data_IF_615015249472
#
_entry.id   IF_615015249472
#
_cell.length_a   1.000
_cell.length_b   1.000
_cell.length_c   1.000
_cell.angle_alpha   90.00
_cell.angle_beta   90.00
_cell.angle_gamma   90.00
#
_symmetry.space_group_name_H-M   'P 1'
#
loop_
_entity.id
_entity.type
_entity.pdbx_description
1 polymer ?
#
# COMPACT_ATOMS: atom_id res chain seq x y z
N UNK A 1 -3.84 24.90 -11.23
CA UNK A 1 -4.31 23.73 -11.54
C UNK A 1 -5.43 23.24 -10.86
N UNK A 2 -6.21 22.36 -10.95
CA UNK A 2 -7.55 21.93 -10.75
C UNK A 2 -7.62 21.63 -8.87
N UNK A 3 -8.06 22.09 -8.12
CA UNK A 3 -8.36 21.70 -7.08
C UNK A 3 -9.39 20.30 -7.19
N UNK A 4 -8.92 19.45 -6.26
CA UNK A 4 -9.50 18.46 -6.20
C UNK A 4 -10.00 17.64 -4.74
N UNK A 5 -10.33 16.63 -4.50
CA UNK A 5 -10.90 16.11 -3.35
C UNK A 5 -10.11 14.70 -3.65
N UNK A 6 -9.16 14.24 -2.54
CA UNK A 6 -7.74 13.45 -2.43
C UNK A 6 -8.30 12.66 -1.06
N UNK A 7 -9.17 11.78 -0.85
CA UNK A 7 -8.95 10.71 -0.09
C UNK A 7 -7.81 10.25 0.28
N UNK A 8 -7.38 10.11 1.29
CA UNK A 8 -6.05 9.44 1.47
C UNK A 8 -6.19 8.41 2.37
N UNK A 9 -5.91 7.36 1.95
CA UNK A 9 -6.22 5.82 3.48
C UNK A 9 -4.86 5.35 3.35
N UNK A 10 -5.09 5.09 4.93
CA UNK A 10 -3.63 4.77 5.51
C UNK A 10 -3.97 3.59 6.81
N UNK A 11 -3.01 3.36 6.88
CA UNK A 11 -3.32 2.58 8.24
C UNK A 11 -3.88 3.30 9.69
N UNK A 12 -5.01 2.92 10.26
CA UNK A 12 -5.48 3.65 11.33
C UNK A 12 -4.41 3.97 12.56
N UNK A 13 -3.19 3.50 12.89
CA UNK A 13 -2.11 3.93 13.94
C UNK A 13 -1.19 4.56 13.05
N UNK A 14 -1.35 5.64 11.76
CA UNK A 14 -0.46 5.75 10.93
C UNK A 14 -0.90 7.57 10.54
N UNK A 15 -2.56 7.30 10.94
CA UNK A 15 -2.76 9.16 10.86
C UNK A 15 -2.47 9.79 11.65
N UNK A 16 -1.74 11.16 10.69
CA UNK A 16 -0.95 12.18 11.45
C UNK A 16 -1.83 12.98 12.45
N UNK A 17 -1.01 13.48 13.58
CA UNK A 17 -1.64 14.42 14.54
C UNK A 17 -1.90 15.48 13.71
N UNK A 18 -3.19 16.46 14.14
CA UNK A 18 -3.38 17.96 13.69
C UNK A 18 -2.42 18.82 13.74
N UNK A 19 -1.56 18.89 15.42
CA UNK A 19 -0.34 19.57 15.16
C UNK A 19 1.02 18.57 15.55
N UNK A 20 2.07 18.91 15.23
CA UNK A 20 3.29 18.25 15.19
C UNK A 20 4.39 18.89 16.29
N UNK A 21 3.85 19.47 17.17
CA UNK A 21 4.01 20.34 18.53
C UNK A 21 4.58 19.58 19.02
N UNK A 22 6.04 19.57 19.51
CA UNK A 22 6.74 18.43 20.29
C UNK A 22 7.08 17.35 19.48
N UNK A 23 6.65 16.72 18.37
CA UNK A 23 7.01 15.79 17.60
C UNK A 23 8.43 15.72 17.07
N UNK A 24 9.30 14.71 16.69
CA UNK A 24 10.27 14.17 15.79
C UNK A 24 9.60 14.13 14.74
N UNK A 25 9.65 14.76 13.55
CA UNK A 25 8.96 13.98 12.64
C UNK A 25 9.88 13.52 11.66
N UNK A 26 11.36 13.51 12.12
CA UNK A 26 12.64 12.77 11.22
C UNK A 26 11.96 11.19 11.80
N UNK A 27 11.51 10.70 13.11
CA UNK A 27 11.42 9.47 14.10
C UNK A 27 10.03 9.05 13.98
N UNK A 28 8.92 9.75 13.13
CA UNK A 28 7.48 9.31 13.65
C UNK A 28 7.04 8.38 12.54
N UNK A 29 6.57 7.40 12.95
CA UNK A 29 5.80 6.26 12.23
C UNK A 29 5.10 7.09 10.76
N UNK A 30 4.01 7.92 10.84
CA UNK A 30 2.69 8.56 10.24
C UNK A 30 3.50 9.36 9.63
N UNK A 31 5.08 9.92 9.45
CA UNK A 31 5.77 10.87 8.44
C UNK A 31 5.59 10.69 7.29
N UNK A 32 5.18 9.45 6.77
CA UNK A 32 5.16 9.65 5.38
C UNK A 32 3.33 9.66 4.94
N UNK A 33 2.83 9.98 5.90
CA UNK A 33 1.46 9.95 5.79
C UNK A 33 1.11 12.01 5.78
N UNK A 34 2.06 12.37 6.86
CA UNK A 34 2.09 13.51 7.13
C UNK A 34 2.95 14.12 5.96
N UNK A 35 3.60 13.74 5.36
CA UNK A 35 4.10 14.44 4.43
C UNK A 35 3.26 14.66 3.03
N UNK A 36 2.72 13.81 2.66
CA UNK A 36 1.56 13.52 1.41
C UNK A 36 0.33 14.30 2.14
N UNK A 37 -0.06 14.08 3.34
CA UNK A 37 -1.32 15.08 3.60
C UNK A 37 -1.08 16.53 3.83
N UNK A 38 0.60 16.76 3.83
CA UNK A 38 0.77 18.33 4.01
C UNK A 38 0.95 18.62 2.76
N UNK A 39 1.86 18.09 1.75
CA UNK A 39 1.93 18.75 0.66
C UNK A 39 0.83 18.44 -0.14
N UNK A 40 -0.24 17.72 -0.51
CA UNK A 40 -1.85 17.82 -0.99
C UNK A 40 -2.30 19.27 -0.29
N UNK A 41 -2.51 19.35 0.84
CA UNK A 41 -2.96 20.31 1.08
C UNK A 41 -2.39 21.78 0.33
N UNK A 42 -0.81 22.04 0.85
CA UNK A 42 -0.72 23.20 0.27
C UNK A 42 -0.43 23.35 -1.39
N UNK A 43 -0.47 22.08 -2.31
CA UNK A 43 -0.78 22.05 -3.54
C UNK A 43 -2.14 22.80 -3.70
N UNK A 44 -3.16 22.75 -2.61
CA UNK A 44 -4.40 23.49 -2.82
C UNK A 44 -5.63 22.52 -2.88
N UNK A 45 -5.83 21.16 -2.81
CA UNK A 45 -6.47 20.01 -2.91
C UNK A 45 -7.12 20.02 -1.47
N UNK A 46 -8.57 19.52 -1.78
CA UNK A 46 -9.05 18.87 -0.26
C UNK A 46 -8.68 17.83 0.36
N UNK A 47 -8.23 17.69 0.84
CA UNK A 47 -7.54 16.39 1.61
C UNK A 47 -8.13 15.86 2.91
N UNK A 48 -8.80 14.57 3.03
CA UNK A 48 -9.37 13.51 3.58
C UNK A 48 -8.33 12.72 4.13
N UNK A 49 -7.69 12.89 5.37
CA UNK A 49 -6.90 11.10 5.53
C UNK A 49 -8.27 10.51 6.25
N UNK A 50 -8.04 9.07 5.81
CA UNK A 50 -8.77 8.23 6.58
C UNK A 50 -7.93 6.65 6.81
N UNK A 51 -8.08 6.62 8.01
CA UNK A 51 -7.36 5.29 9.00
C UNK A 51 -8.56 4.48 8.58
N UNK A 52 -7.37 3.28 7.85
CA UNK A 52 -8.24 2.08 7.66
C UNK A 52 -7.64 0.91 8.51
N UNK A 53 -8.32 0.03 9.14
CA UNK A 53 -7.73 -1.19 9.58
C UNK A 53 -8.40 -2.47 9.34
N UNK A 54 -9.47 -3.19 9.52
CA UNK A 54 -10.60 -4.30 8.98
C UNK A 54 -11.69 -3.75 8.53
N UNK A 55 -12.26 -2.37 8.84
CA UNK A 55 -13.51 -2.55 8.55
C UNK A 55 -13.64 -1.82 6.71
N UNK A 56 -13.58 -2.19 5.78
CA UNK A 56 -13.94 -1.37 4.97
C UNK A 56 -15.23 -0.54 4.56
N UNK A 57 -16.19 -0.82 5.56
CA UNK A 57 -16.97 0.44 5.29
C UNK A 57 -17.32 1.48 5.35
N UNK A 58 -16.09 2.24 6.49
CA UNK A 58 -15.19 3.27 6.55
C UNK A 58 -15.07 3.99 5.01
N UNK A 59 -14.11 3.55 4.05
CA UNK A 59 -13.93 3.68 3.02
C UNK A 59 -15.24 4.16 1.95
N UNK A 60 -16.53 2.65 2.25
CA UNK A 60 -17.74 3.11 1.55
C UNK A 60 -18.27 4.50 1.82
N UNK A 61 -18.25 4.96 3.32
CA UNK A 61 -18.88 5.91 3.88
C UNK A 61 -18.39 7.01 3.46
N UNK A 62 -16.65 7.54 3.32
CA UNK A 62 -16.21 8.40 3.05
C UNK A 62 -16.07 8.56 1.33
N UNK A 63 -16.47 7.58 1.01
CA UNK A 63 -16.62 7.80 -0.90
C UNK A 63 -18.04 8.33 -0.97
N UNK A 64 -19.04 7.81 -0.29
CA UNK A 64 -20.99 8.47 -0.79
C UNK A 64 -20.82 9.47 -0.20
N UNK A 65 -19.91 9.73 1.26
CA UNK A 65 -20.29 11.60 2.25
C UNK A 65 -19.74 12.35 1.36
N UNK A 66 -18.45 12.28 1.44
CA UNK A 66 -17.55 12.82 0.54
C UNK A 66 -17.20 13.14 -0.75
N UNK A 67 -17.31 11.88 -1.54
CA UNK A 67 -17.85 12.34 -2.92
C UNK A 67 -16.07 12.53 -3.52
N UNK A 68 -14.46 11.65 -3.16
CA UNK A 68 -13.28 12.11 -3.71
C UNK A 68 -12.95 11.63 -5.17
N UNK A 69 -12.15 12.84 -5.86
CA UNK A 69 -12.22 12.76 -7.13
C UNK A 69 -11.03 11.74 -7.63
N UNK A 70 -10.35 11.14 -6.31
CA UNK A 70 -9.52 10.82 -6.41
C UNK A 70 -9.35 10.21 -5.03
N UNK A 71 -8.45 8.42 -4.75
CA UNK A 71 -8.14 7.90 -3.42
C UNK A 71 -6.66 7.76 -3.60
N UNK A 72 -5.62 8.13 -2.74
CA UNK A 72 -4.36 8.09 -2.52
C UNK A 72 -4.01 7.27 -1.72
N UNK A 73 -3.70 5.95 -2.21
CA UNK A 73 -3.46 4.44 -1.25
C UNK A 73 -2.04 4.51 -1.01
N UNK A 74 -2.20 4.85 0.39
CA UNK A 74 -0.77 4.37 1.34
C UNK A 74 -1.16 3.32 2.42
N UNK A 75 -2.12 2.32 1.98
CA UNK A 75 -2.10 0.65 2.97
C UNK A 75 -1.24 0.18 2.20
N UNK A 76 -0.91 -0.40 3.43
CA UNK A 76 1.07 -1.37 3.00
C UNK A 76 0.35 -2.65 3.60
N UNK A 77 -1.47 -3.38 4.38
CA UNK A 77 -1.65 -3.94 4.82
C UNK A 77 -3.27 -3.99 4.98
N UNK A 78 -4.36 -5.04 4.95
CA UNK A 78 -5.64 -4.89 5.73
C UNK A 78 -5.78 -5.71 6.68
N UNK A 79 -6.25 -5.72 8.40
CA UNK A 79 -6.11 -6.57 9.61
C UNK A 79 -5.18 -7.72 9.40
N UNK A 80 -4.07 -6.68 9.71
CA UNK A 80 -2.92 -7.60 10.25
C UNK A 80 -1.96 -8.00 8.73
N UNK A 81 -3.10 -7.85 7.73
CA UNK A 81 -2.58 -9.48 6.34
C UNK A 81 -1.79 -8.50 5.27
N UNK A 82 -0.86 -8.38 5.35
CA UNK A 82 -0.29 -7.76 3.89
C UNK A 82 -0.98 -8.23 2.89
N UNK A 83 -0.62 -9.70 2.73
CA UNK A 83 -1.58 -9.60 1.25
C UNK A 83 -2.88 -9.31 0.90
N UNK A 84 -3.36 -8.45 1.89
CA UNK A 84 -4.93 -8.09 1.61
C UNK A 84 -4.52 -6.86 1.33
N UNK A 85 -3.76 -6.22 0.87
CA UNK A 85 -4.16 -4.45 0.61
C UNK A 85 -4.70 -4.85 -0.77
N UNK A 86 -4.02 -6.03 -2.12
CA UNK A 86 -4.58 -5.79 -3.29
C UNK A 86 -5.91 -6.02 -3.22
N UNK A 87 -6.81 -6.62 -1.68
CA UNK A 87 -8.61 -6.33 -1.74
C UNK A 87 -9.29 -4.98 -1.78
N UNK A 88 -8.45 -3.83 -1.25
CA UNK A 88 -8.52 -2.63 -0.50
C UNK A 88 -8.32 -1.92 -2.01
N UNK A 89 -8.00 -2.11 -3.12
CA UNK A 89 -7.73 -1.35 -4.42
C UNK A 89 -9.11 -2.08 -5.02
N UNK A 90 -8.60 -3.70 -5.14
CA UNK A 90 -9.80 -4.22 -5.72
C UNK A 90 -11.55 -3.42 -5.34
N UNK A 91 -11.67 -3.01 -4.23
CA UNK A 91 -12.72 -2.68 -3.74
C UNK A 91 -12.68 -1.38 -4.07
N UNK A 92 -11.71 -0.54 -4.25
CA UNK A 92 -11.90 1.04 -4.49
C UNK A 92 -12.40 1.51 -6.65
N UNK A 93 -11.94 -0.31 -7.53
CA UNK A 93 -12.28 -0.67 -8.72
C UNK A 93 -13.65 -0.75 -8.39
N UNK A 94 -14.37 -1.36 -7.70
CA UNK A 94 -15.65 -1.78 -7.46
C UNK A 94 -16.77 -0.39 -7.68
N UNK A 95 -16.04 0.21 -6.50
CA UNK A 95 -16.95 1.47 -6.48
C UNK A 95 -16.46 2.55 -7.56
N UNK A 96 -15.34 2.19 -8.52
CA UNK A 96 -15.75 3.06 -9.40
C UNK A 96 -14.79 4.45 -9.21
N UNK A 97 -13.95 4.34 -7.83
CA UNK A 97 -13.08 5.21 -7.75
C UNK A 97 -11.42 5.30 -8.15
N UNK A 98 -11.29 6.58 -8.99
CA UNK A 98 -9.82 6.51 -9.30
C UNK A 98 -8.71 6.16 -8.03
N UNK A 99 -7.68 5.48 -8.06
CA UNK A 99 -7.11 5.85 -7.29
C UNK A 99 -5.13 5.57 -7.55
N UNK A 100 -4.44 6.09 -6.80
CA UNK A 100 -2.67 5.87 -6.80
C UNK A 100 -2.81 4.80 -6.29
N UNK A 101 -1.03 4.72 -7.10
CA UNK A 101 -0.17 3.12 -7.24
C UNK A 101 -0.46 2.12 -8.02
N UNK A 102 -0.44 0.90 -7.49
CA UNK A 102 -0.83 -0.25 -8.68
C UNK A 102 -2.34 -0.97 -8.53
N UNK A 103 -2.38 -1.23 -10.08
CA UNK A 103 -3.48 -1.95 -9.87
C UNK A 103 -3.48 -3.50 -8.91
N UNK A 104 -4.67 -4.08 -8.66
CA UNK A 104 -4.97 -5.62 -7.71
C UNK A 104 -3.87 -6.68 -8.44
N UNK A 105 -4.08 -6.44 -9.57
CA UNK A 105 -2.88 -7.71 -10.33
C UNK A 105 -1.58 -7.50 -10.10
N UNK A 106 -1.26 -6.15 -10.30
CA UNK A 106 0.27 -5.40 -10.18
C UNK A 106 0.97 -5.91 -8.81
N UNK A 107 -0.31 -5.45 -8.12
CA UNK A 107 0.32 -5.79 -6.35
C UNK A 107 0.45 -7.02 -5.74
N UNK A 108 -0.42 -8.39 -6.69
CA UNK A 108 -0.89 -9.70 -6.47
C UNK A 108 0.63 -10.20 -6.83
N UNK A 109 1.43 -10.08 -8.01
CA UNK A 109 2.77 -9.77 -8.60
C UNK A 109 3.69 -9.53 -8.17
N UNK A 110 3.96 -8.21 -7.67
CA UNK A 110 5.16 -8.08 -7.01
C UNK A 110 5.13 -8.19 -5.28
N UNK A 111 4.01 -8.28 -4.89
CA UNK A 111 4.11 -9.54 -3.45
C UNK A 111 4.98 -10.34 -3.08
N UNK A 112 4.32 -11.32 -4.11
CA UNK A 112 5.00 -12.64 -3.79
C UNK A 112 6.40 -12.67 -4.72
N UNK A 113 7.59 -12.56 -4.06
CA UNK A 113 8.85 -12.70 -4.41
C UNK A 113 8.82 -13.74 -5.09
N UNK A 114 8.36 -15.17 -5.23
CA UNK A 114 8.62 -15.92 -6.14
C UNK A 114 7.82 -16.11 -7.17
N UNK A 115 6.84 -15.61 -7.40
CA UNK A 115 6.29 -15.40 -8.59
C UNK A 115 6.55 -14.51 -9.04
N UNK A 116 6.62 -13.08 -8.55
CA UNK A 116 7.67 -12.12 -9.67
C UNK A 116 8.90 -12.37 -10.11
N UNK A 117 9.69 -13.87 -9.38
CA UNK A 117 10.88 -14.30 -9.72
C UNK A 117 10.79 -15.09 -11.08
N UNK A 118 9.45 -15.97 -11.23
CA UNK A 118 8.84 -16.66 -12.32
C UNK A 118 9.08 -15.99 -13.41
N UNK A 119 7.76 -14.70 -13.37
CA UNK A 119 7.41 -13.88 -14.07
C UNK A 119 8.86 -13.06 -15.20
N UNK A 120 9.58 -13.03 -13.98
CA UNK A 120 11.17 -12.12 -14.59
C UNK A 120 11.94 -13.37 -15.23
N UNK A 121 11.98 -14.62 -15.02
CA UNK A 121 12.41 -15.66 -15.68
C UNK A 121 11.46 -16.13 -17.01
N UNK A 122 10.58 -15.97 -17.01
CA UNK A 122 9.58 -15.57 -18.54
C UNK A 122 9.73 -15.30 -19.50
N UNK A 123 10.03 -13.96 -19.37
CA UNK A 123 10.59 -13.10 -19.95
C UNK A 123 11.96 -12.82 -20.18
N UNK A 124 12.73 -13.69 -19.90
CA UNK A 124 14.31 -13.50 -19.88
C UNK A 124 15.11 -12.45 -19.12
N UNK A 125 14.09 -11.72 -18.06
CA UNK A 125 14.56 -10.66 -17.41
C UNK A 125 15.55 -10.98 -16.28
N UNK A 126 17.29 -10.90 -15.66
CA UNK A 126 17.98 -11.39 -14.72
C UNK A 126 17.09 -10.96 -13.30
N UNK A 127 17.33 -11.99 -12.98
CA UNK A 127 17.10 -12.56 -11.27
C UNK A 127 17.69 -13.28 -10.36
N UNK A 128 17.72 -12.72 -9.16
CA UNK A 128 18.30 -13.54 -8.03
C UNK A 128 17.78 -14.51 -7.98
N UNK A 129 18.75 -16.60 -8.25
CA UNK A 129 18.41 -17.57 -7.77
C UNK A 129 17.71 -17.74 -6.72
N UNK A 130 16.82 -18.79 -6.65
CA UNK A 130 16.07 -18.59 -5.34
C UNK A 130 15.40 -20.05 -5.47
N UNK A 131 15.34 -20.45 -4.08
CA UNK A 131 13.88 -21.83 -3.71
C UNK A 131 12.55 -21.16 -2.93
N UNK A 132 11.28 -22.03 -2.46
CA UNK A 132 10.53 -21.59 -2.01
C UNK A 132 10.97 -22.98 -1.10
N UNK A 133 10.86 -22.61 0.43
CA UNK A 133 10.50 -23.45 1.53
C UNK A 133 9.11 -23.60 2.47
N UNK A 134 8.74 -24.11 2.57
CA UNK A 134 7.30 -23.99 3.09
C UNK A 134 7.68 -23.89 4.36
N UNK A 135 7.14 -23.27 5.21
CA UNK A 135 6.91 -23.47 6.90
C UNK A 135 6.46 -24.61 7.26
N UNK A 136 7.80 -25.06 8.12
CA UNK A 136 7.32 -26.06 9.13
C UNK A 136 8.28 -27.66 8.32
N UNK A 137 8.74 -27.03 7.07
CA UNK A 137 9.43 -28.24 6.03
C UNK A 137 11.13 -27.94 6.55
N UNK A 138 11.88 -29.20 6.64
CA UNK A 138 13.14 -29.29 6.91
C UNK A 138 13.65 -28.63 5.23
N UNK A 139 14.86 -27.46 5.53
CA UNK A 139 15.63 -26.57 4.60
C UNK A 139 16.46 -27.46 3.56
N UNK A 140 16.27 -27.90 2.40
CA UNK A 140 17.10 -28.96 1.74
C UNK A 140 17.62 -27.78 0.11
N UNK A 141 18.90 -27.30 0.67
CA UNK A 141 19.48 -26.06 -0.03
C UNK A 141 19.69 -27.02 -1.77
N UNK A 142 19.29 -26.54 -2.59
CA UNK A 142 19.63 -26.86 -4.18
C UNK A 142 21.19 -26.69 -4.33
N UNK A 143 21.91 -27.70 -5.03
CA UNK A 143 23.15 -27.71 -5.47
C UNK A 143 23.85 -26.08 -6.26
N UNK A 144 22.31 -25.05 -7.21
CA UNK A 144 22.26 -23.84 -7.79
C UNK A 144 22.70 -22.96 -6.67
N UNK A 145 22.36 -22.95 -5.68
CA UNK A 145 22.09 -22.11 -4.95
C UNK A 145 23.68 -21.63 -3.76
N UNK A 146 24.62 -21.07 -4.50
CA UNK A 146 25.99 -21.32 -3.86
C UNK A 146 26.16 -19.95 -3.01
N UNK A 147 26.52 -20.17 -1.63
CA UNK A 147 26.81 -19.01 -0.86
C UNK A 147 28.15 -18.03 -1.06
N UNK A 148 27.95 -16.91 -0.57
CA UNK A 148 26.69 -16.02 -0.25
C UNK A 148 25.11 -15.92 -0.50
N UNK A 149 24.10 -16.52 0.14
CA UNK A 149 23.37 -16.22 -0.09
C UNK A 149 22.49 -15.52 0.78
#
# INVERSE_FOLDING_TARGET
>A
MKRLRVLILMHEDLVPPESIAGCNPKTAEWRTEYDVVSTLRKLGHDVLPLGVKNDLGVIHKAVDEWKPDIAFNLLEEFDGVAVYDQHVVSYLELLGVPYTGCNPRGLMLSRDKALTKKVLCFHHIPYPEFTEVPQGRVVRRPKRLIFPL
#
